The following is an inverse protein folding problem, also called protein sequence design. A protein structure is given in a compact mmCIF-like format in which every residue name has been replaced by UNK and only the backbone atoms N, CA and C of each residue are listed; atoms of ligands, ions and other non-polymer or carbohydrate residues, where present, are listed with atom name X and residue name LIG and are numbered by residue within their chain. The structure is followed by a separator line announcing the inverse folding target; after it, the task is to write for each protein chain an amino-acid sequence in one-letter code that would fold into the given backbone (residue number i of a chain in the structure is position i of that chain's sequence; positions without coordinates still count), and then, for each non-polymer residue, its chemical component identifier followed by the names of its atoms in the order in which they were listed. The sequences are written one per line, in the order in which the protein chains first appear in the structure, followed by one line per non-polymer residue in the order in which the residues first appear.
data_IF_913914175862
#
_entry.id   IF_913914175862
#
_cell.length_a   1.000
_cell.length_b   1.000
_cell.length_c   1.000
_cell.angle_alpha   90.00
_cell.angle_beta   90.00
_cell.angle_gamma   90.00
#
_symmetry.space_group_name_H-M   'P 1'
#
loop_
_entity.id
_entity.type
_entity.pdbx_description
1 polymer ?
#
# COMPACT_ATOMS: atom_id res chain seq x y z
N UNK A 1 5.19 1.84 9.28
CA UNK A 1 3.77 1.37 9.95
C UNK A 1 3.90 3.18 10.68
N UNK A 2 2.58 3.44 10.08
CA UNK A 2 2.28 4.90 10.86
C UNK A 2 1.43 4.23 12.75
N UNK A 3 1.76 6.25 13.04
CA UNK A 3 0.35 5.43 14.58
C UNK A 3 -1.27 5.86 14.40
N UNK A 4 -1.59 5.44 13.14
CA UNK A 4 -2.96 5.76 12.96
C UNK A 4 -3.51 4.75 13.43
N UNK A 5 -4.02 4.50 14.16
CA UNK A 5 -4.44 2.96 14.77
C UNK A 5 -5.62 2.37 13.31
N UNK A 6 -5.57 1.14 12.94
CA UNK A 6 -6.35 0.60 12.22
C UNK A 6 -7.77 0.45 12.54
N UNK A 7 -8.63 0.49 11.52
CA UNK A 7 -10.38 0.76 11.67
C UNK A 7 -10.40 -0.83 10.76
N UNK A 8 -9.96 -1.77 10.81
CA UNK A 8 -10.33 -3.15 10.57
C UNK A 8 -11.14 -3.79 11.70
N UNK A 9 -12.41 -4.49 11.38
CA UNK A 9 -13.00 -5.71 12.31
C UNK A 9 -12.45 -6.25 12.94
N UNK A 10 -12.68 -6.70 13.53
CA UNK A 10 -12.29 -8.10 14.50
C UNK A 10 -12.42 -9.28 13.84
N UNK A 11 -11.05 -9.97 14.06
CA UNK A 11 -11.03 -10.87 12.42
C UNK A 11 -11.09 -10.61 11.32
N UNK A 12 -10.88 -9.58 11.19
CA UNK A 12 -10.14 -9.07 9.34
C UNK A 12 -8.31 -9.17 9.79
N UNK A 13 -8.29 -10.34 8.39
CA UNK A 13 -6.77 -10.02 8.06
C UNK A 13 -5.57 -9.24 7.75
N UNK A 14 -6.48 -8.22 7.29
CA UNK A 14 -5.83 -7.32 6.76
C UNK A 14 -4.49 -6.16 7.39
N UNK A 15 -4.90 -6.24 8.98
CA UNK A 15 -3.70 -5.90 9.63
C UNK A 15 -2.68 -6.75 9.87
N UNK A 16 -3.03 -8.26 9.46
CA UNK A 16 -1.68 -9.05 9.86
C UNK A 16 -0.66 -8.88 8.44
N UNK A 17 -1.66 -9.08 7.19
CA UNK A 17 -1.24 -8.66 5.62
C UNK A 17 -0.16 -7.50 5.19
N UNK A 18 -1.06 -6.31 6.01
CA UNK A 18 -0.29 -5.08 6.75
C UNK A 18 1.26 -4.70 7.11
N UNK A 19 0.98 -5.86 8.49
CA UNK A 19 2.15 -6.26 9.20
C UNK A 19 3.23 -6.79 8.17
N UNK A 20 3.10 -8.20 7.20
CA UNK A 20 4.29 -8.43 6.59
C UNK A 20 4.77 -8.14 5.78
N UNK A 21 3.80 -6.66 4.81
CA UNK A 21 4.27 -6.14 4.15
C UNK A 21 5.19 -5.00 4.36
N UNK A 22 4.96 -4.29 5.37
CA UNK A 22 5.55 -3.50 6.18
C UNK A 22 6.93 -3.79 6.72
N UNK A 23 6.80 -5.18 7.20
CA UNK A 23 8.13 -5.97 7.59
C UNK A 23 9.05 -6.09 6.12
N UNK A 24 8.49 -6.41 5.02
CA UNK A 24 8.95 -7.17 4.00
C UNK A 24 10.01 -5.66 2.75
N UNK A 25 9.10 -4.74 3.13
CA UNK A 25 9.33 -3.28 2.77
C UNK A 25 10.80 -2.55 4.03
N UNK A 26 10.57 -2.71 5.17
CA UNK A 26 11.77 -2.81 6.08
C UNK A 26 12.68 -3.59 5.70
N UNK A 27 12.68 -4.20 6.00
CA UNK A 27 13.50 -6.25 5.70
C UNK A 27 14.76 -5.78 4.20
N UNK A 28 13.77 -4.75 3.24
CA UNK A 28 14.56 -4.30 1.92
C UNK A 28 15.30 -2.97 1.95
N UNK A 29 15.27 -2.47 3.30
CA UNK A 29 14.99 -0.80 3.46
C UNK A 29 15.09 -0.30 2.48
N UNK A 30 13.70 -0.64 1.78
CA UNK A 30 13.66 0.33 0.48
C UNK A 30 12.12 1.76 0.94
N UNK A 31 11.89 1.29 2.42
CA UNK A 31 11.17 2.29 2.49
C UNK A 31 10.41 4.16 1.95
N UNK A 32 11.86 4.91 1.58
CA UNK A 32 11.73 5.85 1.16
C UNK A 32 11.67 5.58 -0.64
N UNK A 33 11.59 4.48 -1.03
CA UNK A 33 11.83 4.10 -2.73
C UNK A 33 10.53 3.37 -2.94
N UNK A 34 9.39 3.41 -1.72
CA UNK A 34 8.27 2.53 -2.48
C UNK A 34 7.06 3.34 -2.03
N UNK A 35 6.09 3.08 -3.28
CA UNK A 35 5.01 3.79 -3.23
C UNK A 35 3.89 2.62 -3.57
N UNK A 36 2.66 2.78 -2.99
CA UNK A 36 1.68 1.71 -2.84
C UNK A 36 0.31 2.63 -3.55
N UNK A 37 0.00 1.65 -4.00
CA UNK A 37 -1.59 2.25 -4.87
C UNK A 37 -2.58 0.95 -4.28
N UNK A 38 -3.70 1.77 -3.84
CA UNK A 38 -4.45 1.46 -2.86
C UNK A 38 -6.08 1.45 -3.57
N UNK A 39 -6.76 0.27 -3.93
CA UNK A 39 -7.96 0.38 -4.29
C UNK A 39 -9.25 0.46 -3.73
N UNK A 40 -9.92 1.18 -4.25
CA UNK A 40 -11.57 1.14 -2.92
C UNK A 40 -12.19 0.07 -2.75
N UNK A 41 -12.14 -0.03 -1.72
CA UNK A 41 -12.63 -1.27 -0.46
C UNK A 41 -12.37 -1.56 1.37
N UNK A 42 -12.34 -2.00 2.02
CA UNK A 42 -11.81 -1.84 2.70
C UNK A 42 -10.17 -1.72 3.17
N UNK A 43 -9.53 -2.69 2.02
CA UNK A 43 -8.34 -2.43 1.85
C UNK A 43 -7.29 -0.73 1.47
N UNK A 44 -8.83 0.49 0.85
CA UNK A 44 -8.15 1.31 0.80
C UNK A 44 -7.47 2.33 1.98
N UNK A 45 -7.26 2.06 2.92
CA UNK A 45 -7.09 2.46 4.70
C UNK A 45 -5.52 1.75 5.16
N UNK A 46 -5.73 1.22 3.61
CA UNK A 46 -3.69 1.13 3.40
C UNK A 46 -2.74 2.46 3.51
N UNK A 47 -3.44 3.42 2.93
CA UNK A 47 -2.62 4.98 2.41
C UNK A 47 -2.51 5.38 4.19
N UNK A 48 -3.33 4.99 5.16
CA UNK A 48 -3.21 5.62 5.83
C UNK A 48 -2.05 4.91 7.02
N UNK A 49 -1.79 3.61 6.90
CA UNK A 49 -1.27 2.74 7.35
C UNK A 49 0.39 2.61 7.35
N UNK A 50 0.42 2.35 5.77
CA UNK A 50 1.99 2.24 5.20
C UNK A 50 2.93 4.52 5.60
N UNK A 51 4.41 3.87 6.14
CA UNK A 51 4.91 5.40 5.84
C UNK A 51 5.31 5.71 4.78
N UNK A 52 4.92 5.03 3.61
CA UNK A 52 5.51 5.27 2.71
C UNK A 52 4.50 6.61 1.29
N UNK A 53 4.63 6.09 0.10
CA UNK A 53 3.89 7.18 -0.75
C UNK A 53 2.43 6.44 -0.94
N UNK A 54 1.36 6.64 -0.89
CA UNK A 54 0.44 6.09 -1.16
C UNK A 54 -1.01 6.71 -2.20
N UNK A 55 -1.00 6.16 -3.23
CA UNK A 55 -2.15 6.70 -3.74
C UNK A 55 -3.47 5.91 -3.94
N UNK A 56 -4.43 6.44 -3.68
CA UNK A 56 -5.75 5.65 -4.12
C UNK A 56 -5.65 5.80 -5.59
N UNK A 57 -6.71 4.52 -6.32
CA UNK A 57 -6.85 4.49 -7.46
C UNK A 57 -8.61 4.00 -7.65
N UNK A 58 -9.36 4.78 -8.60
CA UNK A 58 -10.88 3.85 -8.44
C UNK A 58 -10.83 2.35 -8.50
N UNK A 59 -12.14 2.00 -8.20
CA UNK A 59 -12.38 0.88 -7.92
C UNK A 59 -11.87 0.02 -9.19
N UNK A 60 -10.96 -1.21 -8.86
CA UNK A 60 -10.54 -2.49 -10.55
C UNK A 60 -9.09 -1.79 -10.71
N UNK A 61 -8.43 -0.11 -10.46
CA UNK A 61 -7.95 0.52 -11.13
C UNK A 61 -6.82 0.64 -10.67
N UNK A 62 -6.36 0.19 -9.82
CA UNK A 62 -5.20 0.19 -8.88
C UNK A 62 -3.50 -0.59 -9.82
N UNK A 63 -3.58 -1.50 -10.32
CA UNK A 63 -3.04 -1.89 -11.28
C UNK A 63 -2.44 -0.83 -12.34
N UNK A 64 -3.53 -0.26 -12.94
CA UNK A 64 -3.48 0.63 -14.33
C UNK A 64 -2.84 2.21 -13.75
N UNK A 65 -3.28 2.31 -12.50
CA UNK A 65 -2.56 3.74 -12.28
C UNK A 65 -1.01 3.37 -11.69
N UNK A 66 -0.67 2.44 -10.75
CA UNK A 66 1.05 1.75 -10.62
C UNK A 66 1.33 1.18 -11.64
N UNK A 67 0.78 0.58 -12.94
CA UNK A 67 1.87 1.01 -14.33
C UNK A 67 2.12 2.08 -14.80
N UNK A 68 1.36 3.40 -14.32
CA UNK A 68 1.14 4.67 -15.03
C UNK A 68 2.37 5.08 -14.04
N UNK A 69 2.89 5.16 -12.76
CA UNK A 69 3.42 5.38 -11.63
C UNK A 69 4.88 4.95 -12.16
N UNK A 70 5.29 3.65 -12.52
CA UNK A 70 6.43 3.14 -12.51
C UNK A 70 6.74 3.80 -13.99
N UNK A 71 5.96 3.64 -15.03
CA UNK A 71 6.58 4.77 -16.16
C UNK A 71 7.12 6.08 -15.92
N UNK A 72 6.66 6.59 -15.06
CA UNK A 72 7.01 7.74 -14.82
C UNK A 72 8.40 8.03 -13.78
N UNK A 73 8.37 7.39 -13.00
CA UNK A 73 9.05 7.12 -11.80
C UNK A 73 9.65 5.43 -11.31
N UNK A 74 10.81 5.04 -12.64
CA UNK A 74 11.37 3.85 -13.33
C UNK A 74 12.19 3.38 -11.63
N UNK A 75 12.98 4.10 -10.81
CA UNK A 75 13.42 4.16 -9.80
C UNK A 75 12.93 3.13 -8.64
N UNK A 76 11.59 3.63 -8.86
CA UNK A 76 10.78 3.36 -7.23
C UNK A 76 10.23 1.84 -7.27
N UNK A 77 10.22 1.50 -6.20
CA UNK A 77 9.54 0.38 -6.09
C UNK A 77 8.06 0.28 -5.90
N UNK A 78 7.07 -0.21 -6.89
CA UNK A 78 5.52 0.30 -6.99
C UNK A 78 4.65 -0.91 -6.44
N UNK A 79 4.22 -1.21 -5.26
CA UNK A 79 3.02 -2.20 -5.60
C UNK A 79 1.88 -1.90 -5.27
N UNK A 80 0.70 -2.83 -5.49
CA UNK A 80 -1.17 -2.48 -5.41
C UNK A 80 -1.21 -3.71 -4.10
N UNK A 81 -2.32 -2.93 -3.19
CA UNK A 81 -2.85 -3.44 -2.28
C UNK A 81 -4.22 -3.36 -2.78
N UNK A 82 -4.53 -4.57 -3.12
CA UNK A 82 -5.91 -4.97 -3.51
C UNK A 82 -6.83 -5.62 -2.86
N UNK A 83 -8.08 -5.48 -2.81
CA UNK A 83 -9.43 -6.50 -1.71
C UNK A 83 -9.85 -7.46 -2.46
#
# INVERSE_FOLDING_TARGET
MSEVPMHYCPGCTHGIIHRLVGEAIDNLGILKETIGVASVGCSVFAYDYFNCDMQQAAHGRAPAVATGIKRVLPDKMVFTYQG
#
